data_IF_407751274235
#
_entry.id   IF_407751274235
#
_cell.length_a   1.000
_cell.length_b   1.000
_cell.length_c   1.000
_cell.angle_alpha   90.00
_cell.angle_beta   90.00
_cell.angle_gamma   90.00
#
_symmetry.space_group_name_H-M   'P 1'
#
loop_
_entity.id
_entity.type
_entity.pdbx_description
1 polymer ?
#
# COMPACT_ATOMS: atom_id res chain seq x y z
N UNK A 1 64.75 52.61 -38.92
CA UNK A 1 64.69 52.00 -37.70
C UNK A 1 63.04 52.02 -38.22
N UNK A 2 62.74 50.72 -38.16
CA UNK A 2 61.29 49.54 -38.23
C UNK A 2 61.21 49.39 -37.27
N UNK A 3 59.87 49.96 -36.91
CA UNK A 3 59.28 49.32 -35.98
C UNK A 3 58.16 48.39 -36.21
N UNK A 4 58.60 47.38 -35.07
CA UNK A 4 57.61 45.57 -35.61
C UNK A 4 56.95 45.46 -34.66
N UNK A 5 55.66 45.95 -34.57
CA UNK A 5 54.79 45.10 -33.56
C UNK A 5 54.55 43.53 -33.15
N UNK A 6 54.18 43.39 -31.90
CA UNK A 6 53.89 42.17 -32.27
C UNK A 6 52.20 41.23 -32.40
N UNK A 7 52.31 40.05 -32.91
CA UNK A 7 50.75 39.34 -33.47
C UNK A 7 50.22 39.41 -31.95
N UNK A 8 48.89 39.65 -31.94
CA UNK A 8 47.66 39.09 -31.15
C UNK A 8 47.70 38.01 -31.25
N UNK A 9 47.97 36.58 -29.96
CA UNK A 9 47.56 35.19 -30.30
C UNK A 9 46.48 35.38 -29.70
N UNK A 10 44.92 34.82 -30.53
CA UNK A 10 43.67 34.78 -30.56
C UNK A 10 43.82 33.22 -29.68
N UNK A 11 43.64 33.31 -28.09
CA UNK A 11 43.60 31.90 -27.19
C UNK A 11 42.04 31.37 -27.43
N UNK A 12 42.19 30.43 -29.07
CA UNK A 12 40.91 29.72 -28.73
C UNK A 12 41.16 28.43 -27.29
N UNK A 13 39.94 29.01 -26.43
CA UNK A 13 38.86 28.15 -25.50
C UNK A 13 38.60 27.22 -25.35
N UNK A 14 39.27 26.13 -26.09
CA UNK A 14 38.50 24.78 -25.87
C UNK A 14 38.12 23.94 -24.94
N UNK A 15 36.31 24.34 -25.36
CA UNK A 15 35.40 23.74 -24.24
C UNK A 15 35.62 21.99 -24.63
N UNK A 16 36.47 21.71 -23.81
CA UNK A 16 36.92 19.77 -23.63
C UNK A 16 35.30 19.68 -23.30
N UNK A 17 34.04 19.30 -24.12
CA UNK A 17 32.56 18.96 -23.49
C UNK A 17 32.89 17.42 -23.12
N UNK A 18 33.37 16.96 -22.07
CA UNK A 18 33.44 15.68 -21.63
C UNK A 18 32.06 14.97 -21.53
N UNK A 19 31.61 14.52 -22.52
CA UNK A 19 30.52 13.73 -22.65
C UNK A 19 31.20 12.49 -21.88
N UNK A 20 30.36 12.16 -20.52
CA UNK A 20 30.46 11.68 -19.61
C UNK A 20 29.14 10.72 -20.70
N UNK A 21 29.35 9.04 -21.02
CA UNK A 21 28.78 8.17 -21.71
C UNK A 21 28.08 7.71 -20.39
N UNK A 22 27.16 7.51 -20.55
CA UNK A 22 26.18 6.72 -19.27
C UNK A 22 26.96 5.05 -18.96
N UNK A 23 27.38 4.71 -18.34
CA UNK A 23 28.27 3.32 -18.26
C UNK A 23 26.88 2.57 -18.08
N UNK A 24 26.53 2.04 -18.96
CA UNK A 24 25.49 0.90 -19.30
C UNK A 24 26.07 -0.30 -18.20
N UNK A 25 25.86 -0.60 -17.06
CA UNK A 25 25.86 -1.19 -16.10
C UNK A 25 24.86 -2.53 -16.50
N UNK A 26 25.78 -3.65 -18.06
CA UNK A 26 24.85 -4.80 -18.16
C UNK A 26 24.60 -5.62 -16.83
N UNK A 27 23.28 -5.72 -16.47
CA UNK A 27 22.88 -6.49 -15.58
C UNK A 27 23.28 -7.54 -16.09
N UNK A 28 24.24 -8.56 -15.04
CA UNK A 28 24.43 -9.68 -15.29
C UNK A 28 23.28 -10.54 -15.50
N UNK A 29 23.19 -11.05 -16.43
CA UNK A 29 22.38 -12.07 -16.48
C UNK A 29 21.64 -13.27 -15.57
N UNK A 30 20.66 -13.39 -14.86
CA UNK A 30 20.12 -14.38 -14.27
C UNK A 30 19.82 -15.46 -14.37
N UNK A 31 19.48 -16.81 -13.75
CA UNK A 31 18.60 -18.05 -13.69
C UNK A 31 18.03 -18.55 -12.63
N UNK A 32 17.09 -19.09 -13.31
CA UNK A 32 16.08 -19.44 -11.68
C UNK A 32 16.09 -21.08 -12.00
N UNK A 33 16.62 -21.66 -10.88
CA UNK A 33 16.38 -23.18 -10.70
C UNK A 33 15.77 -23.58 -9.57
N UNK A 34 15.42 -24.82 -9.46
CA UNK A 34 14.46 -25.31 -8.26
C UNK A 34 15.47 -26.01 -7.10
N UNK A 35 15.44 -25.45 -6.13
CA UNK A 35 15.94 -25.96 -4.78
C UNK A 35 15.26 -27.55 -4.62
N UNK A 36 16.09 -28.43 -5.31
CA UNK A 36 15.61 -29.98 -5.31
C UNK A 36 15.84 -30.75 -3.52
N UNK A 37 16.61 -29.61 -2.67
CA UNK A 37 16.37 -30.39 -1.62
C UNK A 37 15.01 -29.82 -0.43
N UNK A 38 14.48 -28.69 -1.01
CA UNK A 38 13.63 -28.33 -0.42
C UNK A 38 12.08 -28.37 -1.27
N UNK A 39 12.26 -29.00 -2.43
CA UNK A 39 11.12 -28.71 -3.25
C UNK A 39 10.24 -30.12 -3.10
N UNK A 40 8.80 -30.23 -3.20
CA UNK A 40 8.14 -31.55 -3.09
C UNK A 40 8.80 -32.65 -4.71
N UNK A 41 8.49 -33.62 -4.74
CA UNK A 41 8.46 -34.61 -5.79
C UNK A 41 7.62 -34.24 -6.58
N UNK A 42 6.51 -33.18 -6.78
CA UNK A 42 5.63 -32.86 -7.78
C UNK A 42 5.69 -31.74 -8.78
N UNK A 43 6.36 -32.48 -10.03
CA UNK A 43 7.16 -32.31 -11.35
C UNK A 43 6.52 -31.55 -11.86
N UNK A 44 5.00 -31.29 -11.78
CA UNK A 44 4.32 -30.21 -12.39
C UNK A 44 3.97 -29.21 -12.09
N UNK A 45 3.60 -29.33 -10.37
CA UNK A 45 3.95 -28.02 -9.52
C UNK A 45 5.42 -27.33 -9.70
N UNK A 46 6.24 -27.89 -9.67
CA UNK A 46 7.71 -27.57 -9.99
C UNK A 46 7.90 -26.83 -11.04
N UNK A 47 7.62 -27.36 -11.82
CA UNK A 47 7.55 -26.34 -13.44
C UNK A 47 6.72 -25.45 -13.34
N UNK A 48 5.57 -25.20 -12.95
CA UNK A 48 4.26 -24.00 -12.63
C UNK A 48 5.30 -23.05 -11.65
N UNK A 49 5.98 -24.23 -10.80
CA UNK A 49 6.60 -22.50 -9.94
C UNK A 49 7.73 -21.86 -10.65
N UNK A 50 8.97 -22.38 -11.60
CA UNK A 50 10.06 -21.94 -12.06
C UNK A 50 9.53 -20.93 -13.41
N UNK A 51 8.25 -21.47 -14.38
CA UNK A 51 7.74 -20.46 -15.12
C UNK A 51 7.10 -18.92 -14.19
N UNK A 52 6.59 -18.87 -13.46
CA UNK A 52 5.95 -17.88 -12.76
C UNK A 52 7.23 -17.47 -12.54
N UNK A 53 7.99 -17.69 -11.53
CA UNK A 53 9.39 -16.70 -10.97
C UNK A 53 10.51 -16.45 -12.34
N UNK A 54 10.34 -17.13 -13.31
CA UNK A 54 11.27 -16.10 -14.47
C UNK A 54 9.94 -15.45 -15.00
N UNK A 55 8.74 -15.40 -15.17
CA UNK A 55 8.24 -14.58 -16.11
C UNK A 55 8.08 -13.41 -14.54
N UNK A 56 7.89 -13.25 -13.34
CA UNK A 56 8.13 -12.36 -12.76
C UNK A 56 9.30 -11.46 -12.75
N UNK A 57 10.58 -12.10 -12.83
CA UNK A 57 11.63 -11.49 -13.44
C UNK A 57 11.52 -10.81 -14.46
N UNK A 58 11.36 -11.53 -15.38
CA UNK A 58 10.96 -10.80 -16.66
C UNK A 58 10.23 -9.34 -16.87
N UNK A 59 8.95 -9.14 -15.95
CA UNK A 59 8.22 -8.30 -15.92
C UNK A 59 9.10 -7.01 -14.95
N UNK A 60 9.79 -7.62 -14.19
CA UNK A 60 10.39 -6.44 -13.33
C UNK A 60 11.87 -5.90 -14.49
N UNK A 61 12.18 -6.53 -15.44
CA UNK A 61 13.14 -6.01 -16.71
C UNK A 61 14.28 -6.65 -16.43
N UNK A 62 14.44 -7.75 -15.32
CA UNK A 62 15.68 -8.57 -15.65
C UNK A 62 15.10 -9.76 -16.71
N UNK A 63 16.78 -10.22 -17.06
CA UNK A 63 16.91 -11.23 -18.59
C UNK A 63 16.94 -12.09 -17.85
N UNK A 64 16.31 -12.96 -18.22
CA UNK A 64 16.64 -14.59 -17.73
C UNK A 64 17.16 -15.82 -18.30
N UNK A 65 18.13 -16.18 -17.93
CA UNK A 65 18.44 -17.30 -19.05
C UNK A 65 18.36 -18.61 -18.11
N UNK A 66 18.65 -19.46 -19.42
CA UNK A 66 19.10 -20.98 -18.68
C UNK A 66 19.84 -21.32 -17.63
N UNK A 67 20.31 -22.13 -17.09
CA UNK A 67 21.49 -22.48 -16.19
C UNK A 67 22.29 -23.28 -16.34
N UNK A 68 23.58 -23.16 -16.25
CA UNK A 68 24.13 -22.56 -15.07
C UNK A 68 24.47 -20.87 -15.31
N UNK A 69 24.11 -19.94 -14.60
CA UNK A 69 25.15 -18.69 -14.89
C UNK A 69 25.47 -18.29 -13.23
N UNK A 70 25.82 -16.76 -13.74
CA UNK A 70 26.70 -16.20 -11.97
C UNK A 70 26.10 -15.60 -10.97
N UNK A 71 24.41 -15.39 -11.47
CA UNK A 71 23.34 -15.15 -10.45
C UNK A 71 22.54 -15.99 -10.38
N UNK A 72 22.72 -17.21 -9.94
CA UNK A 72 21.55 -18.51 -9.41
C UNK A 72 19.97 -17.51 -8.28
N UNK A 73 19.32 -17.71 -8.78
CA UNK A 73 18.28 -17.91 -7.61
C UNK A 73 17.48 -19.56 -7.93
N UNK A 74 17.21 -20.30 -6.43
CA UNK A 74 16.85 -20.91 -6.38
C UNK A 74 15.01 -20.86 -6.16
N UNK A 75 14.04 -21.58 -5.75
CA UNK A 75 12.59 -21.56 -6.04
C UNK A 75 12.78 -23.00 -5.17
N UNK A 76 11.72 -23.28 -3.62
CA UNK A 76 11.04 -23.91 -3.55
C UNK A 76 9.77 -23.90 -3.11
N UNK A 77 9.17 -24.51 -3.64
CA UNK A 77 7.43 -24.48 -3.33
C UNK A 77 7.27 -25.93 -2.63
N UNK A 78 6.29 -25.93 -1.02
CA UNK A 78 6.06 -26.69 -0.06
C UNK A 78 4.37 -26.57 0.21
N UNK A 79 3.55 -27.56 -0.20
CA UNK A 79 2.20 -27.27 0.24
C UNK A 79 2.17 -27.97 1.48
N UNK A 80 1.18 -27.78 2.73
CA UNK A 80 1.03 -27.91 3.78
C UNK A 80 -1.14 -27.88 3.92
N UNK A 81 -1.58 -28.63 3.86
CA UNK A 81 -2.80 -29.15 3.56
C UNK A 81 -3.40 -27.52 2.26
N UNK A 82 -3.94 -26.84 2.83
CA UNK A 82 -4.78 -25.48 1.86
C UNK A 82 -3.36 -25.05 1.53
N UNK A 83 -2.50 -24.79 2.18
CA UNK A 83 -1.43 -23.13 2.63
C UNK A 83 -0.14 -24.50 1.45
N UNK A 84 -0.03 -23.16 0.61
CA UNK A 84 1.77 -23.54 -0.14
C UNK A 84 2.49 -22.25 0.55
N UNK A 85 3.53 -22.59 1.21
CA UNK A 85 4.51 -22.21 1.33
C UNK A 85 5.69 -22.09 0.54
N UNK A 86 6.14 -21.00 -0.37
CA UNK A 86 7.06 -20.78 -1.09
C UNK A 86 8.53 -19.90 -1.18
N UNK A 87 9.52 -20.43 -1.13
CA UNK A 87 11.02 -19.76 -0.87
C UNK A 87 11.82 -19.53 -1.83
N UNK A 88 11.97 -18.08 -1.97
CA UNK A 88 13.17 -18.14 -3.30
C UNK A 88 14.28 -17.58 -2.21
N UNK A 89 15.32 -18.34 -3.02
CA UNK A 89 16.88 -17.88 -2.35
C UNK A 89 17.89 -17.51 -3.84
N UNK A 90 17.81 -16.27 -3.19
CA UNK A 90 19.24 -15.17 -4.65
C UNK A 90 20.39 -15.43 -3.45
N UNK A 91 21.36 -14.71 -4.31
CA UNK A 91 23.00 -14.67 -3.62
C UNK A 91 23.47 -14.37 -2.42
N UNK A 92 22.63 -13.49 -2.37
CA UNK A 92 23.11 -12.69 -1.01
C UNK A 92 21.64 -12.87 -0.16
N UNK A 93 20.55 -13.33 -0.44
CA UNK A 93 19.05 -13.40 0.74
C UNK A 93 18.12 -14.75 0.01
N UNK A 94 17.53 -15.58 1.47
CA UNK A 94 16.35 -15.60 0.87
C UNK A 94 15.12 -15.04 1.58
N UNK A 95 13.65 -15.18 0.87
CA UNK A 95 12.71 -14.83 1.24
C UNK A 95 11.92 -15.75 1.07
N UNK A 96 10.71 -15.61 1.84
CA UNK A 96 9.21 -16.75 1.69
C UNK A 96 8.26 -16.09 1.65
N UNK A 97 7.32 -16.43 1.16
CA UNK A 97 6.05 -16.09 1.03
C UNK A 97 4.93 -16.97 1.54
N UNK A 98 4.09 -16.88 1.79
CA UNK A 98 2.46 -18.16 1.82
C UNK A 98 1.37 -17.55 1.19
N UNK A 99 1.10 -18.70 0.31
CA UNK A 99 -0.35 -18.36 -0.59
C UNK A 99 -1.53 -19.44 -0.05
N UNK A 100 -2.80 -19.00 0.78
CA UNK A 100 -4.07 -19.91 0.84
C UNK A 100 -4.59 -20.64 -0.31
N UNK A 101 -4.16 -20.39 -1.68
CA UNK A 101 -4.50 -21.08 -2.73
C UNK A 101 -3.90 -21.01 -3.82
N UNK A 102 -3.53 -22.01 -4.68
CA UNK A 102 -2.96 -21.44 -6.40
C UNK A 102 -3.44 -20.57 -6.88
N UNK A 103 -4.65 -20.04 -6.78
CA UNK A 103 -4.39 -18.06 -7.60
C UNK A 103 -3.72 -17.65 -6.88
N UNK A 104 -3.71 -17.26 -5.70
CA UNK A 104 -2.72 -16.49 -5.09
C UNK A 104 -0.98 -16.32 -5.56
N UNK A 105 -1.12 -18.05 -5.68
CA UNK A 105 0.42 -18.32 -6.36
C UNK A 105 1.47 -17.29 -6.94
N UNK A 106 0.84 -17.14 -7.96
CA UNK A 106 1.45 -15.40 -9.05
C UNK A 106 2.04 -14.35 -8.78
N UNK A 107 1.33 -13.84 -7.71
CA UNK A 107 0.52 -12.69 -6.82
C UNK A 107 2.01 -12.98 -5.67
N UNK A 108 2.00 -14.00 -5.27
CA UNK A 108 3.14 -13.96 -3.84
C UNK A 108 4.41 -13.99 -4.50
N UNK A 109 4.54 -14.91 -5.76
CA UNK A 109 6.22 -15.09 -6.20
C UNK A 109 6.61 -13.26 -7.05
N UNK A 110 5.44 -12.80 -7.76
CA UNK A 110 5.64 -11.52 -8.02
C UNK A 110 6.31 -10.19 -6.80
N UNK A 111 5.75 -10.67 -6.02
CA UNK A 111 6.20 -9.87 -4.27
C UNK A 111 7.71 -10.08 -3.95
N UNK A 112 7.90 -11.55 -4.06
CA UNK A 112 9.10 -12.08 -3.27
C UNK A 112 10.58 -11.79 -4.36
N UNK A 113 10.10 -11.90 -6.00
CA UNK A 113 10.87 -11.06 -6.67
C UNK A 113 10.91 -9.57 -7.03
N UNK A 114 9.77 -9.07 -6.43
CA UNK A 114 10.38 -7.24 -6.16
C UNK A 114 11.07 -7.27 -4.55
N UNK A 115 11.02 -8.07 -3.80
CA UNK A 115 11.60 -8.04 -2.36
C UNK A 115 12.91 -8.18 -2.87
N UNK A 116 13.26 -9.45 -3.75
CA UNK A 116 14.69 -9.80 -3.79
C UNK A 116 15.57 -9.17 -4.72
N UNK A 117 14.61 -7.98 -5.38
CA UNK A 117 15.14 -6.86 -6.44
C UNK A 117 15.82 -5.75 -5.57
N UNK A 118 14.53 -5.33 -5.10
CA UNK A 118 14.47 -3.97 -4.38
C UNK A 118 15.73 -3.68 -2.98
N UNK A 119 15.52 -4.44 -2.54
CA UNK A 119 16.06 -4.62 -0.89
C UNK A 119 15.20 -4.76 0.25
N UNK A 120 13.58 -4.81 -0.02
CA UNK A 120 12.74 -4.04 0.79
C UNK A 120 12.69 -5.84 1.74
N UNK A 121 11.95 -5.08 2.85
CA UNK A 121 11.81 -6.11 4.11
C UNK A 121 10.71 -7.05 4.20
N UNK A 122 9.61 -6.21 3.09
CA UNK A 122 8.60 -6.22 3.02
C UNK A 122 7.85 -7.21 2.76
N UNK A 123 7.97 -8.63 2.71
CA UNK A 123 7.35 -10.18 2.06
C UNK A 123 7.47 -10.91 3.30
N UNK A 124 7.82 -10.37 4.77
CA UNK A 124 7.27 -11.62 5.86
C UNK A 124 6.07 -11.65 6.27
N UNK A 125 5.28 -12.22 6.16
CA UNK A 125 4.03 -12.68 6.02
C UNK A 125 2.94 -12.08 7.77
N UNK A 126 2.04 -11.69 7.56
CA UNK A 126 0.82 -10.83 8.70
C UNK A 126 0.94 -9.22 8.75
N UNK A 127 2.27 -8.72 8.60
CA UNK A 127 2.03 -7.22 9.18
C UNK A 127 2.72 -5.55 8.45
N UNK A 128 2.30 -6.39 7.10
CA UNK A 128 2.89 -4.69 5.89
C UNK A 128 1.60 -4.87 5.04
N UNK A 129 0.42 -4.60 5.36
CA UNK A 129 -0.49 -3.65 4.78
C UNK A 129 -0.13 -2.77 3.93
N UNK A 130 1.25 -2.82 2.97
CA UNK A 130 1.25 -2.05 1.96
C UNK A 130 0.18 -1.56 0.96
N UNK A 131 0.31 -0.46 0.65
CA UNK A 131 -0.80 -0.41 -0.74
C UNK A 131 -1.00 -0.85 -2.16
N UNK A 132 -0.23 -1.83 -1.90
CA UNK A 132 0.53 -2.53 -3.20
C UNK A 132 -0.16 -3.89 -3.19
N UNK A 133 -0.69 -4.03 -1.70
CA UNK A 133 -0.41 -5.84 -1.12
C UNK A 133 -2.17 -6.27 -0.97
N UNK A 134 -3.16 -5.60 -1.57
CA UNK A 134 -4.45 -5.66 -1.12
C UNK A 134 -4.73 -6.66 -2.09
N UNK A 135 -5.67 -8.08 -1.43
CA UNK A 135 -5.92 -8.83 -2.42
C UNK A 135 -7.20 -8.09 -3.06
N UNK A 136 -7.88 -8.64 -3.84
CA UNK A 136 -8.84 -8.23 -4.45
C UNK A 136 -10.15 -8.70 -4.01
N UNK A 137 -10.13 -9.37 -3.06
CA UNK A 137 -11.36 -9.55 -1.60
C UNK A 137 -11.44 -8.49 -0.55
N UNK A 138 -9.41 -8.12 -0.45
CA UNK A 138 -9.45 -6.92 0.24
C UNK A 138 -9.82 -5.62 0.05
N UNK A 139 -9.41 -5.56 -1.60
CA UNK A 139 -9.85 -4.32 -2.38
C UNK A 139 -11.61 -4.24 -2.37
N UNK A 140 -12.39 -5.11 -2.71
CA UNK A 140 -13.62 -4.81 -2.50
C UNK A 140 -13.79 -3.78 -0.80
N UNK A 141 -13.90 -2.60 -0.86
CA UNK A 141 -14.54 -1.94 0.02
C UNK A 141 -15.40 -2.98 0.56
N UNK A 142 -15.47 -3.01 1.73
CA UNK A 142 -16.56 -3.25 2.71
C UNK A 142 -16.84 -1.58 2.79
N UNK A 143 -17.45 -1.69 1.54
CA UNK A 143 -18.47 -0.41 1.59
C UNK A 143 -19.63 -0.50 2.69
N UNK A 144 -18.97 0.41 3.74
CA UNK A 144 -19.70 0.63 4.78
C UNK A 144 -21.01 0.69 4.10
N UNK A 145 -22.66 0.16 4.39
CA UNK A 145 -23.88 0.25 3.75
C UNK A 145 -24.20 1.65 4.59
N UNK A 146 -24.66 2.47 3.69
CA UNK A 146 -24.44 4.09 4.32
C UNK A 146 -25.81 3.56 5.25
N UNK A 147 -25.21 3.46 6.55
CA UNK A 147 -25.85 3.32 7.98
C UNK A 147 -26.21 4.57 8.65
N UNK A 148 -27.89 4.63 8.76
CA UNK A 148 -28.30 5.83 9.40
C UNK A 148 -28.88 5.43 10.87
N UNK A 149 -28.00 6.49 11.81
CA UNK A 149 -27.81 6.29 13.13
C UNK A 149 -29.21 7.27 13.50
N UNK A 150 -30.25 7.04 14.38
CA UNK A 150 -30.70 7.70 15.30
C UNK A 150 -30.23 7.69 16.99
N UNK A 151 -30.57 8.55 17.31
CA UNK A 151 -29.48 9.36 18.81
C UNK A 151 -31.04 10.17 19.15
N UNK A 152 -31.14 9.34 20.39
CA UNK A 152 -31.90 10.08 21.33
C UNK A 152 -31.44 10.97 22.38
N UNK A 153 -31.26 11.96 23.28
CA UNK A 153 -30.73 12.54 23.79
C UNK A 153 -31.25 13.27 25.20
N UNK A 154 -31.09 12.94 26.56
CA UNK A 154 -32.02 13.42 27.37
C UNK A 154 -31.13 14.47 28.83
N UNK A 155 -30.71 15.31 28.75
CA UNK A 155 -29.74 15.69 29.78
C UNK A 155 -30.82 16.96 30.42
N UNK A 156 -29.65 18.04 31.13
CA UNK A 156 -29.62 19.24 31.73
C UNK A 156 -29.43 20.16 30.48
N UNK A 157 -30.09 21.50 30.16
CA UNK A 157 -29.66 22.21 29.53
C UNK A 157 -29.33 23.63 30.54
N UNK A 158 -28.52 24.72 29.66
CA UNK A 158 -28.59 25.81 30.68
C UNK A 158 -29.21 27.08 29.75
N UNK A 159 -30.05 27.50 30.00
CA UNK A 159 -30.55 28.39 29.18
C UNK A 159 -30.73 30.02 29.87
N UNK A 160 -30.04 30.80 29.27
CA UNK A 160 -29.76 32.05 29.59
C UNK A 160 -31.27 32.74 29.95
N UNK A 161 -31.08 33.42 31.50
CA UNK A 161 -32.33 34.18 31.78
C UNK A 161 -33.20 33.64 32.45
N UNK A 162 -33.45 32.32 33.08
CA UNK A 162 -34.33 31.42 33.31
C UNK A 162 -33.86 30.53 34.85
N UNK A 163 -34.47 30.89 35.49
CA UNK A 163 -34.35 30.27 37.08
C UNK A 163 -34.38 28.51 37.57
N UNK A 164 -33.82 28.12 37.27
CA UNK A 164 -33.87 26.62 37.72
C UNK A 164 -33.06 25.55 36.31
N UNK A 165 -32.59 24.20 36.39
CA UNK A 165 -32.37 23.57 35.87
C UNK A 165 -33.12 23.00 34.70
N UNK A 166 -33.22 23.47 33.80
CA UNK A 166 -34.64 23.38 32.61
C UNK A 166 -33.70 21.83 31.73
N UNK A 167 -34.84 21.14 32.08
CA UNK A 167 -34.48 19.70 30.66
C UNK A 167 -34.17 19.67 29.63
N UNK A 168 -33.63 19.10 29.20
CA UNK A 168 -33.40 19.12 27.33
C UNK A 168 -33.81 17.69 27.10
N UNK A 169 -34.54 17.64 26.11
CA UNK A 169 -34.68 16.56 25.00
C UNK A 169 -34.88 16.47 23.81
N UNK A 170 -33.18 15.96 23.19
CA UNK A 170 -33.02 16.37 21.69
C UNK A 170 -33.16 14.38 21.55
N UNK A 171 -33.01 14.95 19.88
CA UNK A 171 -33.31 13.89 18.72
C UNK A 171 -32.05 14.13 17.73
N UNK A 172 -31.12 13.41 17.31
CA UNK A 172 -30.32 13.51 16.15
C UNK A 172 -30.52 12.51 15.39
N UNK A 173 -30.65 12.56 13.36
CA UNK A 173 -30.72 11.81 12.78
C UNK A 173 -28.85 12.29 12.13
N UNK A 174 -28.39 11.13 12.39
CA UNK A 174 -26.95 10.78 11.52
C UNK A 174 -26.95 9.38 10.33
N UNK A 175 -26.64 10.81 9.45
CA UNK A 175 -26.50 9.51 7.97
C UNK A 175 -24.94 9.69 7.46
N UNK A 176 -24.62 8.77 7.48
CA UNK A 176 -22.89 8.30 7.06
C UNK A 176 -22.32 8.12 5.80
N UNK A 177 -22.15 9.04 5.24
CA UNK A 177 -21.26 8.96 3.64
C UNK A 177 -19.72 8.41 3.74
N UNK A 178 -19.42 7.87 3.39
CA UNK A 178 -18.10 7.24 3.10
C UNK A 178 -16.99 8.42 3.78
N UNK A 179 -17.18 9.48 3.60
CA UNK A 179 -16.15 10.53 3.63
C UNK A 179 -16.64 11.86 4.68
N UNK A 180 -17.96 11.90 4.70
CA UNK A 180 -18.54 12.70 5.31
C UNK A 180 -19.91 12.13 6.01
N UNK A 181 -19.97 13.23 7.10
CA UNK A 181 -21.30 12.67 8.11
C UNK A 181 -22.04 13.87 7.57
N UNK A 182 -23.12 13.94 7.61
CA UNK A 182 -24.66 14.55 7.91
C UNK A 182 -25.58 14.60 9.07
N UNK A 183 -25.24 15.57 9.98
CA UNK A 183 -26.26 15.42 11.33
C UNK A 183 -27.68 16.65 11.01
N UNK A 184 -28.27 16.37 11.19
CA UNK A 184 -29.89 16.57 11.48
C UNK A 184 -30.15 16.18 13.07
N UNK A 185 -29.95 17.48 14.16
CA UNK A 185 -30.38 17.52 15.50
C UNK A 185 -31.85 18.57 16.19
N UNK A 186 -32.67 18.08 16.68
CA UNK A 186 -33.47 19.23 17.82
C UNK A 186 -33.29 18.94 18.67
N UNK A 187 -33.47 19.75 19.24
CA UNK A 187 -33.81 19.84 21.14
C UNK A 187 -34.94 20.57 21.61
N UNK A 188 -35.61 19.68 22.36
CA UNK A 188 -36.60 20.21 22.68
C UNK A 188 -36.35 20.68 24.09
N UNK A 189 -36.68 21.88 24.86
CA UNK A 189 -35.80 22.56 26.24
C UNK A 189 -37.67 22.79 27.02
N UNK A 190 -37.82 22.23 28.03
CA UNK A 190 -38.74 22.25 29.05
C UNK A 190 -38.29 22.64 30.46
N UNK A 191 -38.83 23.96 30.52
CA UNK A 191 -38.61 24.71 31.90
C UNK A 191 -40.33 24.65 33.30
N UNK A 192 -39.47 23.93 33.79
CA UNK A 192 -40.85 23.99 34.86
C UNK A 192 -41.18 24.85 35.84
N UNK A 193 -40.89 25.93 35.91
CA UNK A 193 -40.83 26.97 36.66
C UNK A 193 -41.51 27.98 36.43
N UNK A 194 -42.03 27.92 34.83
CA UNK A 194 -42.43 29.02 34.62
C UNK A 194 -44.11 28.97 34.80
N UNK A 195 -44.86 29.72 36.00
CA UNK A 195 -46.07 29.99 36.14
C UNK A 195 -46.77 30.77 35.00
N UNK A 196 -46.14 31.22 34.26
CA UNK A 196 -46.52 32.23 33.33
C UNK A 196 -46.19 32.64 32.14
N UNK A 197 -47.41 31.84 31.03
CA UNK A 197 -47.62 32.40 29.46
C UNK A 197 -46.46 32.24 28.40
N UNK A 198 -45.48 32.68 28.74
CA UNK A 198 -44.46 32.64 27.69
C UNK A 198 -43.93 31.14 27.24
N UNK A 199 -44.47 30.24 26.64
CA UNK A 199 -43.43 29.33 25.72
C UNK A 199 -42.24 29.79 24.67
N UNK A 200 -41.09 29.82 25.38
CA UNK A 200 -40.04 30.36 24.38
C UNK A 200 -39.51 28.72 23.62
N UNK A 201 -39.46 28.79 22.64
CA UNK A 201 -39.08 27.64 21.74
C UNK A 201 -37.95 28.30 21.05
N UNK A 202 -37.08 28.21 21.80
CA UNK A 202 -35.44 28.33 21.18
C UNK A 202 -34.57 27.28 20.22
N UNK A 203 -34.89 27.34 19.56
CA UNK A 203 -34.01 26.58 18.31
C UNK A 203 -32.48 26.78 18.12
N UNK A 204 -31.10 25.98 18.94
CA UNK A 204 -30.31 25.94 18.65
C UNK A 204 -29.92 24.99 17.35
N UNK A 205 -29.23 25.98 16.43
CA UNK A 205 -29.18 25.45 15.14
C UNK A 205 -27.31 25.28 15.05
N UNK A 206 -26.43 23.94 15.52
CA UNK A 206 -25.02 23.70 15.95
C UNK A 206 -24.85 23.36 14.17
#
# INVERSE_FOLDING_TARGET
>A
MKSTSPPVWRAHLAVLACMVAPGASLAAPLCVSLDEALTASDDQANKGALILVRAAFEEQGETVVDPPCGNEYKVAQVQTGDVFTVSLRGPERTRTGRAGSANELPKVYDQLVRAQLSGDLAVTGSQAVGRHNVTTEQANPMRARADSIFLIDLGPAIVRGVDGVPLSLGGAWRYELDQYGVQIAADFVWNPTDDTDSKTVGGSFG
#
